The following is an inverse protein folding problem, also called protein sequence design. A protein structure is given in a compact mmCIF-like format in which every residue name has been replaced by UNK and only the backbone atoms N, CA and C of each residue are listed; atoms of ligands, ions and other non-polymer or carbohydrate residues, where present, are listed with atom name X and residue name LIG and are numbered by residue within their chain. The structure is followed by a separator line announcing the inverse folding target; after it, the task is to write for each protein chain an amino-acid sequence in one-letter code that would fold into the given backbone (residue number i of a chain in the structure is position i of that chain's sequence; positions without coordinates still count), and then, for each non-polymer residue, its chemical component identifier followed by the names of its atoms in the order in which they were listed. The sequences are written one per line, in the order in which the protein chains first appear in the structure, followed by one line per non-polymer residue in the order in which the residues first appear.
data_IF_331872611609
#
_entry.id   IF_331872611609
#
_cell.length_a   1.000
_cell.length_b   1.000
_cell.length_c   1.000
_cell.angle_alpha   90.00
_cell.angle_beta   90.00
_cell.angle_gamma   90.00
#
_symmetry.space_group_name_H-M   'P 1'
#
loop_
_entity.id
_entity.type
_entity.pdbx_description
1 polymer ?
#
# COMPACT_ATOMS: atom_id res chain seq x y z
N UNK A 1 14.50 7.53 10.86
CA UNK A 1 14.75 6.54 10.25
C UNK A 1 14.67 6.83 8.55
N UNK A 2 15.53 7.01 7.99
CA UNK A 2 15.75 6.65 6.41
C UNK A 2 15.39 5.05 5.88
N UNK A 3 13.89 5.84 5.25
CA UNK A 3 13.08 4.54 4.56
C UNK A 3 14.48 4.20 3.29
N UNK A 4 14.90 2.52 3.43
CA UNK A 4 15.72 1.98 2.49
C UNK A 4 14.39 2.13 1.01
N UNK A 5 15.17 2.48 -0.23
CA UNK A 5 14.40 2.03 -1.27
C UNK A 5 15.12 0.39 -2.21
N UNK A 6 14.10 -0.23 -1.41
CA UNK A 6 14.08 -1.25 -2.29
C UNK A 6 13.36 -1.81 -3.15
N UNK A 7 13.26 -2.53 -4.43
CA UNK A 7 12.25 -2.96 -5.68
C UNK A 7 11.50 -3.75 -5.15
N UNK A 8 10.01 -3.92 -5.15
CA UNK A 8 9.22 -4.60 -5.33
C UNK A 8 10.13 -6.17 -5.27
N UNK A 9 10.05 -6.37 -6.15
CA UNK A 9 11.31 -7.56 -6.84
C UNK A 9 12.01 -8.05 -6.24
N UNK A 10 13.66 -7.34 -5.94
CA UNK A 10 14.20 -7.63 -5.21
C UNK A 10 13.68 -8.08 -3.47
N UNK A 11 12.51 -7.25 -2.53
CA UNK A 11 12.23 -8.01 -1.37
C UNK A 11 11.79 -9.09 -1.68
N UNK A 12 10.99 -9.38 -2.81
CA UNK A 12 10.25 -10.99 -2.63
C UNK A 12 11.23 -12.02 -3.26
N UNK A 13 12.53 -11.83 -3.77
CA UNK A 13 13.17 -12.37 -3.87
C UNK A 13 14.31 -12.80 -2.86
N UNK A 14 14.16 -11.37 -1.78
CA UNK A 14 14.96 -11.80 -0.27
C UNK A 14 14.31 -12.42 0.63
N UNK A 15 13.06 -12.73 0.59
CA UNK A 15 12.30 -12.96 1.26
C UNK A 15 12.37 -14.82 0.98
N UNK A 16 12.59 -15.31 -0.30
CA UNK A 16 11.84 -16.59 -0.62
C UNK A 16 13.47 -17.25 -0.81
N UNK A 17 14.64 -16.43 -0.74
CA UNK A 17 16.10 -16.71 -0.08
C UNK A 17 16.32 -17.26 1.64
N UNK A 18 15.56 -15.91 2.13
CA UNK A 18 15.39 -16.36 3.49
C UNK A 18 14.62 -17.06 4.16
N UNK A 19 13.61 -18.09 3.44
CA UNK A 19 12.85 -18.83 3.49
C UNK A 19 13.45 -20.11 3.42
N UNK A 20 14.30 -20.50 2.45
CA UNK A 20 14.97 -21.23 1.26
C UNK A 20 16.32 -21.58 2.87
N UNK A 21 16.37 -20.66 3.67
CA UNK A 21 17.44 -20.88 4.74
C UNK A 21 18.73 -19.98 4.56
N UNK A 22 18.60 -19.40 3.99
CA UNK A 22 19.84 -18.29 3.48
C UNK A 22 19.96 -17.40 4.97
N UNK A 23 21.25 -17.50 5.28
CA UNK A 23 21.37 -16.37 6.14
C UNK A 23 21.01 -15.15 6.63
N UNK A 24 20.25 -14.19 7.39
CA UNK A 24 19.82 -13.04 7.28
C UNK A 24 20.96 -11.91 6.85
N UNK A 25 21.83 -11.71 7.39
CA UNK A 25 23.25 -10.83 7.07
C UNK A 25 23.64 -11.32 5.75
N UNK A 26 23.16 -12.58 4.33
CA UNK A 26 23.54 -12.36 3.68
C UNK A 26 22.50 -11.72 2.66
N UNK A 27 21.24 -12.06 2.81
CA UNK A 27 20.22 -11.53 2.31
C UNK A 27 19.94 -9.85 2.49
N UNK A 28 20.84 -9.70 3.55
CA UNK A 28 20.83 -8.19 3.95
C UNK A 28 21.53 -7.42 2.79
N UNK A 29 23.19 -8.11 3.09
CA UNK A 29 24.29 -7.76 2.34
C UNK A 29 23.84 -7.80 0.62
N UNK A 30 23.04 -8.78 0.08
CA UNK A 30 22.87 -9.24 -1.02
C UNK A 30 21.78 -7.77 -1.87
N UNK A 31 20.65 -7.89 -0.94
CA UNK A 31 19.63 -7.35 -1.61
C UNK A 31 19.47 -5.81 -0.60
N UNK A 32 20.11 -5.22 0.12
CA UNK A 32 19.85 -3.79 0.59
C UNK A 32 19.11 -3.75 1.69
N UNK A 33 18.40 -5.17 2.03
CA UNK A 33 16.77 -5.13 2.76
C UNK A 33 17.34 -5.11 4.22
N UNK A 34 16.76 -4.23 5.51
CA UNK A 34 16.72 -4.90 6.26
C UNK A 34 16.63 -5.79 7.22
N UNK A 35 17.55 -6.56 7.67
CA UNK A 35 16.86 -8.14 8.18
C UNK A 35 15.89 -8.27 8.98
N UNK A 36 15.54 -7.03 9.61
CA UNK A 36 14.22 -7.22 10.60
C UNK A 36 12.90 -7.22 9.71
N UNK A 37 13.33 -6.15 8.73
CA UNK A 37 12.35 -5.89 7.71
C UNK A 37 11.67 -7.76 7.24
N UNK A 38 12.87 -8.44 6.58
CA UNK A 38 13.21 -9.69 6.03
C UNK A 38 12.18 -10.44 6.86
N UNK A 39 12.54 -10.72 7.82
CA UNK A 39 12.23 -11.42 9.39
C UNK A 39 10.94 -11.18 9.86
N UNK A 40 10.61 -9.99 9.73
CA UNK A 40 9.10 -9.67 9.97
C UNK A 40 7.83 -10.07 9.20
N UNK A 41 8.38 -10.28 7.70
CA UNK A 41 7.55 -10.54 6.44
C UNK A 41 7.60 -12.18 6.66
N UNK A 42 8.42 -12.71 7.10
CA UNK A 42 8.51 -14.12 7.19
C UNK A 42 7.38 -15.14 8.28
N UNK A 43 7.38 -13.85 9.33
CA UNK A 43 6.40 -14.23 10.28
C UNK A 43 5.16 -13.84 10.48
N UNK A 44 5.06 -12.69 9.41
CA UNK A 44 3.79 -12.42 9.02
C UNK A 44 3.50 -12.07 7.45
N UNK A 45 3.62 -13.28 6.86
CA UNK A 45 3.60 -13.14 5.06
C UNK A 45 2.60 -12.79 4.14
N UNK A 46 1.09 -12.05 5.01
CA UNK A 46 -0.01 -11.44 4.49
C UNK A 46 0.08 -10.39 4.46
N UNK A 47 1.28 -9.42 4.94
CA UNK A 47 1.85 -8.16 5.34
C UNK A 47 2.01 -7.87 3.91
N UNK A 48 1.30 -6.90 3.08
CA UNK A 48 1.66 -6.23 2.03
C UNK A 48 2.44 -5.48 2.11
N UNK A 49 3.77 -5.20 1.36
CA UNK A 49 5.04 -4.64 0.81
C UNK A 49 4.32 -3.27 0.28
N UNK A 50 4.49 -2.26 1.71
CA UNK A 50 3.60 -0.80 1.23
C UNK A 50 2.27 -1.34 1.63
N UNK A 51 1.91 0.11 2.75
CA UNK A 51 0.03 -0.02 2.75
C UNK A 51 0.03 1.20 3.73
N UNK A 52 -0.64 1.82 3.50
CA UNK A 52 -1.51 2.83 4.66
C UNK A 52 -2.13 1.66 5.69
N UNK A 53 -2.71 2.42 6.28
CA UNK A 53 -4.10 1.54 7.14
C UNK A 53 -4.65 1.18 5.82
N UNK A 54 -5.71 0.00 6.48
CA UNK A 54 -6.31 -0.67 5.47
C UNK A 54 -7.69 0.15 5.35
N UNK A 55 -8.24 0.38 4.45
CA UNK A 55 -9.27 1.37 3.80
C UNK A 55 -10.45 0.59 4.56
N UNK A 56 -11.56 1.39 4.29
CA UNK A 56 -13.31 0.97 4.30
C UNK A 56 -13.91 0.30 3.65
N UNK A 57 -13.50 0.62 2.07
CA UNK A 57 -13.94 0.51 1.33
C UNK A 57 -13.44 -0.70 0.21
N UNK A 58 -14.08 -1.33 -0.38
CA UNK A 58 -14.12 -2.67 -1.38
C UNK A 58 -12.91 -2.37 -2.60
N UNK A 59 -12.52 -3.07 -2.99
CA UNK A 59 -11.43 -2.69 -4.51
C UNK A 59 -12.47 -2.22 -5.34
N UNK A 60 -14.21 -2.76 -5.45
CA UNK A 60 -14.74 -1.97 -6.61
C UNK A 60 -15.33 -0.28 -6.17
N UNK A 61 -15.56 -0.35 -5.09
CA UNK A 61 -15.95 1.07 -4.26
C UNK A 61 -14.69 1.54 -4.51
N UNK A 62 -13.88 1.16 -4.27
CA UNK A 62 -12.08 2.10 -4.28
C UNK A 62 -12.01 2.50 -6.21
N UNK A 63 -12.42 1.81 -7.06
CA UNK A 63 -12.17 1.73 -8.20
C UNK A 63 -12.63 2.75 -8.81
N UNK A 64 -14.37 2.57 -8.64
CA UNK A 64 -15.76 3.39 -8.48
C UNK A 64 -15.19 5.00 -8.36
N UNK A 65 -14.70 5.21 -7.28
CA UNK A 65 -14.20 6.66 -6.39
C UNK A 65 -13.12 7.19 -7.43
N UNK A 66 -12.56 6.53 -7.57
CA UNK A 66 -11.29 6.86 -9.26
C UNK A 66 -11.51 6.91 -9.80
N UNK A 67 -12.68 6.33 -11.03
CA UNK A 67 -13.21 6.56 -12.28
C UNK A 67 -14.36 7.77 -12.16
N UNK A 68 -14.82 7.97 -10.71
CA UNK A 68 -15.54 9.00 -10.64
C UNK A 68 -14.80 10.41 -10.72
N UNK A 69 -13.47 10.48 -9.78
CA UNK A 69 -12.54 11.24 -9.78
C UNK A 69 -11.96 11.81 -11.38
N UNK A 70 -11.63 10.75 -11.99
CA UNK A 70 -11.00 11.26 -13.26
C UNK A 70 -11.90 11.53 -14.10
N UNK A 71 -13.78 11.45 -13.67
CA UNK A 71 -14.26 11.70 -15.14
C UNK A 71 -14.43 12.91 -14.35
N UNK A 72 -14.21 13.79 -13.31
CA UNK A 72 -14.32 15.24 -12.66
C UNK A 72 -13.62 15.98 -13.09
N UNK A 73 -12.13 15.62 -13.66
CA UNK A 73 -11.23 16.33 -14.25
C UNK A 73 -11.75 16.44 -15.67
N UNK A 74 -11.62 15.38 -16.27
CA UNK A 74 -12.11 15.42 -17.91
C UNK A 74 -13.56 16.84 -18.40
N UNK A 75 -14.31 16.73 -17.18
CA UNK A 75 -14.98 17.65 -17.34
C UNK A 75 -14.76 19.17 -16.98
N UNK A 76 -13.67 19.60 -16.13
CA UNK A 76 -13.03 20.29 -15.99
C UNK A 76 -12.78 21.17 -14.56
N UNK A 77 -13.68 19.89 -13.92
CA UNK A 77 -13.28 20.21 -12.42
C UNK A 77 -11.45 20.51 -11.59
N UNK A 78 -11.44 21.63 -11.65
CA UNK A 78 -9.99 21.83 -10.81
C UNK A 78 -9.72 20.38 -9.44
N UNK A 79 -9.35 19.62 -9.47
CA UNK A 79 -9.20 18.27 -8.21
C UNK A 79 -8.17 18.77 -7.23
N UNK A 80 -7.64 19.68 -6.59
CA UNK A 80 -7.32 19.81 -5.53
C UNK A 80 -7.22 18.66 -4.62
N UNK A 81 -6.74 18.61 -3.67
CA UNK A 81 -6.49 17.62 -2.31
C UNK A 81 -7.80 18.00 -1.40
N UNK A 82 -8.00 18.84 -1.13
CA UNK A 82 -9.23 19.30 -0.64
C UNK A 82 -10.52 18.91 -0.66
N UNK A 83 -10.78 19.07 -2.19
CA UNK A 83 -11.95 18.26 -2.97
C UNK A 83 -12.16 17.10 -3.06
N UNK A 84 -10.33 16.39 -3.49
CA UNK A 84 -10.51 14.53 -3.27
C UNK A 84 -11.10 14.50 -1.50
N UNK A 85 -10.41 14.58 -0.48
CA UNK A 85 -10.55 14.11 0.58
C UNK A 85 -11.83 14.53 1.35
N UNK A 86 -12.18 15.85 0.54
CA UNK A 86 -14.15 16.02 0.88
C UNK A 86 -14.82 14.71 0.31
N UNK A 87 -14.79 15.18 -1.02
CA UNK A 87 -15.52 13.36 -1.79
C UNK A 87 -15.57 12.13 -1.54
N UNK A 88 -14.04 11.97 -1.20
CA UNK A 88 -13.45 10.32 -0.54
C UNK A 88 -14.30 10.29 0.58
N UNK A 89 -14.40 11.16 1.62
CA UNK A 89 -15.15 11.30 2.80
C UNK A 89 -16.57 11.07 2.26
N UNK A 90 -17.23 11.87 1.89
CA UNK A 90 -18.84 11.85 1.09
C UNK A 90 -19.29 10.48 1.10
N UNK A 91 -18.41 9.70 -0.31
CA UNK A 91 -18.61 8.70 -0.79
C UNK A 91 -18.34 7.91 0.59
N UNK A 92 -17.14 7.62 1.30
CA UNK A 92 -17.51 6.81 2.71
C UNK A 92 -18.37 6.31 3.08
N UNK A 93 -18.78 7.90 3.76
CA UNK A 93 -20.14 8.20 4.57
C UNK A 93 -21.72 7.46 4.10
N UNK A 94 -21.46 7.79 2.51
CA UNK A 94 -22.73 7.02 1.96
C UNK A 94 -22.89 5.60 1.75
N UNK A 95 -21.57 4.69 1.95
CA UNK A 95 -20.90 3.42 1.81
C UNK A 95 -21.27 3.05 2.94
N UNK A 96 -21.33 3.37 3.89
CA UNK A 96 -20.92 2.83 4.95
C UNK A 96 -21.92 3.33 5.93
N UNK A 97 -22.99 3.68 6.31
CA UNK A 97 -23.75 3.97 6.55
C UNK A 97 -24.10 4.71 7.49
N UNK A 98 -22.80 4.27 8.90
CA UNK A 98 -21.94 4.82 10.28
C UNK A 98 -21.72 6.24 9.86
N UNK A 99 -22.32 7.08 10.54
CA UNK A 99 -22.10 8.24 10.88
C UNK A 99 -20.72 7.89 11.86
N UNK A 100 -19.77 8.33 11.66
CA UNK A 100 -18.14 8.71 12.60
C UNK A 100 -18.24 9.82 13.27
#
# INVERSE_FOLDING_TARGET
MKRGNYSKEDFLKAVDEYKKGVASAQVTAKYNIPSSTISNHKSNPTRKIGGGRPTILNKDQEQYLVELLKNLEINGVRLTKSVVRKLASDYAEHVTGEVF
#
